data_IF_877721476282
#
_entry.id   IF_877721476282
#
_cell.length_a   1.000
_cell.length_b   1.000
_cell.length_c   1.000
_cell.angle_alpha   90.00
_cell.angle_beta   90.00
_cell.angle_gamma   90.00
#
_symmetry.space_group_name_H-M   'P 1'
#
loop_
_entity.id
_entity.type
_entity.pdbx_description
1 polymer ?
#
# COMPACT_ATOMS: atom_id res chain seq x y z
N UNK A 1 -4.87 -0.35 -0.40
CA UNK A 1 -4.99 0.30 1.04
C UNK A 1 -4.81 -1.37 2.00
N UNK A 2 -5.52 -1.84 2.25
CA UNK A 2 -5.77 -2.90 3.19
C UNK A 2 -4.58 -4.44 3.03
N UNK A 3 -3.54 -4.18 1.86
CA UNK A 3 -2.74 -5.31 1.39
C UNK A 3 -1.66 -4.51 2.30
N UNK A 4 -1.15 -3.36 1.59
CA UNK A 4 -0.16 -2.86 2.13
C UNK A 4 -0.21 -2.26 4.27
N UNK A 5 -1.27 -2.22 4.09
CA UNK A 5 -1.75 -2.02 5.98
C UNK A 5 -1.51 -3.45 6.64
N UNK A 6 -2.00 -4.39 5.96
CA UNK A 6 -1.73 -5.57 6.75
C UNK A 6 -0.51 -6.22 6.43
N UNK A 7 0.49 -6.03 5.88
CA UNK A 7 1.70 -6.36 5.88
C UNK A 7 2.54 -5.57 6.45
N UNK A 8 2.21 -4.31 6.83
CA UNK A 8 2.99 -3.56 7.28
C UNK A 8 2.92 -3.74 8.91
N UNK A 9 1.95 -3.91 9.10
CA UNK A 9 1.23 -4.02 10.72
C UNK A 9 1.78 -5.81 11.12
N UNK A 10 1.88 -6.57 10.57
CA UNK A 10 2.60 -7.75 10.52
C UNK A 10 4.20 -7.74 10.41
N UNK A 11 4.58 -7.23 9.24
CA UNK A 11 6.08 -7.00 9.16
C UNK A 11 6.93 -5.99 10.51
N UNK A 12 6.04 -4.73 11.08
CA UNK A 12 6.82 -3.86 11.56
C UNK A 12 7.62 -3.77 12.78
N UNK A 13 7.73 -4.77 13.09
CA UNK A 13 8.98 -5.02 13.91
C UNK A 13 10.35 -5.25 13.56
N UNK A 14 10.06 -5.44 12.21
CA UNK A 14 11.69 -5.71 11.19
C UNK A 14 11.76 -4.61 10.22
N UNK A 15 11.15 -3.28 10.78
CA UNK A 15 11.26 -1.80 9.62
C UNK A 15 12.06 -1.27 10.28
N UNK A 16 12.81 -1.09 9.25
CA UNK A 16 14.04 0.24 9.97
C UNK A 16 14.07 1.35 10.81
N UNK A 17 15.12 0.64 11.76
CA UNK A 17 14.89 2.01 12.89
C UNK A 17 14.84 3.39 11.91
N UNK A 18 14.14 4.92 12.46
CA UNK A 18 13.82 5.52 11.93
C UNK A 18 12.91 6.18 10.71
N UNK A 19 12.47 4.81 9.67
CA UNK A 19 11.21 5.12 8.96
C UNK A 19 10.06 4.50 9.35
N UNK A 20 9.12 5.40 9.47
CA UNK A 20 7.77 4.85 10.08
C UNK A 20 6.80 5.22 8.67
N UNK A 21 5.60 4.20 8.35
CA UNK A 21 4.53 4.42 7.36
C UNK A 21 3.44 4.53 8.02
N UNK A 22 2.30 5.18 7.43
CA UNK A 22 1.04 5.59 7.65
C UNK A 22 0.31 6.06 6.31
N UNK A 23 -0.90 5.13 6.67
CA UNK A 23 -1.66 4.66 5.82
C UNK A 23 -3.34 5.47 5.56
N UNK A 24 -3.32 6.35 4.66
CA UNK A 24 -4.73 7.50 4.72
C UNK A 24 -5.73 6.94 3.53
N UNK A 25 -6.44 5.93 3.60
CA UNK A 25 -7.46 5.53 2.46
C UNK A 25 -9.19 5.79 3.00
N UNK A 26 -9.44 6.63 3.78
CA UNK A 26 -10.32 7.31 3.85
C UNK A 26 -10.26 8.68 3.16
N UNK A 27 -12.11 8.80 2.72
CA UNK A 27 -11.80 10.18 1.98
C UNK A 27 -11.99 11.21 3.41
N UNK A 28 -12.53 10.77 4.33
CA UNK A 28 -12.77 11.79 5.62
C UNK A 28 -11.57 12.56 6.01
N UNK A 29 -11.37 13.63 6.23
CA UNK A 29 -10.47 14.59 6.34
C UNK A 29 -9.61 14.44 7.51
N UNK A 30 -10.44 14.03 8.86
CA UNK A 30 -10.18 13.57 9.97
C UNK A 30 -8.88 12.35 9.37
N UNK A 31 -9.03 11.64 9.08
CA UNK A 31 -7.80 10.23 7.89
C UNK A 31 -7.01 10.96 8.60
N UNK A 32 -6.63 12.13 7.27
CA UNK A 32 -5.26 12.58 7.11
C UNK A 32 -5.22 13.68 7.93
N UNK A 33 -6.18 14.37 8.69
CA UNK A 33 -5.74 15.46 10.33
C UNK A 33 -4.91 14.42 11.29
N UNK A 34 -5.52 13.65 11.61
CA UNK A 34 -4.63 12.98 12.33
C UNK A 34 -3.28 11.78 12.28
N UNK A 35 -3.16 11.61 11.36
CA UNK A 35 -2.10 10.57 10.18
C UNK A 35 -1.17 11.93 10.54
N UNK A 36 -1.00 13.25 10.03
CA UNK A 36 0.13 14.03 9.92
C UNK A 36 0.02 15.32 10.75
N UNK A 37 -0.61 14.97 11.98
CA UNK A 37 -0.79 16.03 12.96
C UNK A 37 0.76 16.33 13.40
N UNK A 38 1.43 15.42 13.74
CA UNK A 38 2.97 14.96 14.21
C UNK A 38 4.05 14.61 13.48
N UNK A 39 3.88 14.96 12.24
CA UNK A 39 4.88 14.59 11.11
C UNK A 39 5.28 16.07 11.08
N UNK A 40 6.97 15.98 10.43
CA UNK A 40 7.48 17.02 10.34
C UNK A 40 7.37 17.00 8.36
N UNK A 41 7.56 18.45 7.85
CA UNK A 41 7.57 18.52 6.33
C UNK A 41 8.17 17.86 5.60
N UNK A 42 9.69 18.74 6.11
CA UNK A 42 10.48 18.30 5.41
C UNK A 42 11.33 16.50 5.62
N UNK A 43 10.94 15.99 5.99
CA UNK A 43 10.87 14.25 6.07
C UNK A 43 10.02 13.48 5.89
N UNK A 44 9.17 13.98 5.44
CA UNK A 44 7.89 13.32 5.19
C UNK A 44 7.67 13.43 3.90
N UNK A 45 7.31 11.95 2.98
CA UNK A 45 7.36 11.54 1.55
C UNK A 45 6.29 11.04 1.60
N UNK A 46 4.90 11.49 0.44
CA UNK A 46 3.95 11.02 -0.09
C UNK A 46 3.61 9.61 -1.22
N UNK A 47 3.51 8.69 -0.57
CA UNK A 47 3.53 8.05 -2.09
C UNK A 47 1.74 7.51 -2.48
N UNK A 48 1.47 8.04 -3.86
CA UNK A 48 0.08 8.07 -4.46
C UNK A 48 -0.25 7.06 -4.84
N UNK A 49 -1.05 5.86 -4.25
CA UNK A 49 -1.17 4.68 -5.13
C UNK A 49 -2.46 4.56 -5.33
N UNK A 50 -2.62 4.75 -6.69
CA UNK A 50 -3.73 5.12 -7.64
C UNK A 50 -3.38 4.27 -9.24
N UNK A 51 -3.99 3.05 -9.51
CA UNK A 51 -3.93 2.68 -10.86
C UNK A 51 -4.47 3.48 -12.06
N UNK A 52 -4.99 4.09 -11.74
CA UNK A 52 -5.72 5.01 -13.16
C UNK A 52 -5.12 6.58 -12.64
N UNK A 53 -5.00 6.56 -11.51
CA UNK A 53 -4.73 8.14 -10.79
C UNK A 53 -5.86 9.15 -11.88
N UNK A 54 -7.16 8.60 -10.74
CA UNK A 54 -8.61 9.29 -11.11
C UNK A 54 -9.25 8.86 -10.26
N UNK A 55 -9.32 8.15 -9.28
CA UNK A 55 -9.88 7.78 -7.95
C UNK A 55 -10.01 9.11 -7.01
N UNK A 56 -11.09 9.11 -7.02
CA UNK A 56 -11.79 10.46 -6.53
C UNK A 56 -10.95 10.56 -5.22
N UNK A 57 -11.40 9.44 -4.27
CA UNK A 57 -11.15 9.45 -2.93
C UNK A 57 -9.36 9.63 -2.81
N UNK A 58 -8.84 9.26 -3.48
CA UNK A 58 -7.54 9.26 -3.49
C UNK A 58 -6.97 10.27 -3.92
N UNK A 59 -7.23 10.93 -5.20
CA UNK A 59 -6.56 12.34 -5.30
C UNK A 59 -7.11 13.48 -4.34
N UNK A 60 -8.11 13.21 -4.11
CA UNK A 60 -8.95 14.16 -2.50
C UNK A 60 -7.35 14.43 -1.25
N UNK A 61 -7.77 12.89 -1.25
CA UNK A 61 -6.61 13.03 -0.15
C UNK A 61 -4.46 13.22 -0.61
N UNK A 62 -4.92 13.34 -1.52
CA UNK A 62 -3.24 13.69 -2.34
C UNK A 62 -3.20 15.22 -2.42
N UNK A 63 -4.28 15.72 -3.03
CA UNK A 63 -4.48 17.56 -3.09
C UNK A 63 -4.44 18.06 -1.30
N UNK A 64 -5.10 16.87 -0.27
CA UNK A 64 -4.66 17.63 0.94
C UNK A 64 -3.52 17.86 1.38
N UNK A 65 -2.84 16.20 0.89
CA UNK A 65 -1.73 16.09 1.23
C UNK A 65 -0.80 17.21 1.12
N UNK A 66 -0.63 17.39 0.05
CA UNK A 66 0.08 18.40 -1.32
C UNK A 66 -0.35 19.81 -0.34
N UNK A 67 -1.73 19.97 -0.24
CA UNK A 67 -1.83 21.45 0.59
C UNK A 67 -1.41 22.00 1.82
N UNK A 68 -1.38 20.69 3.14
CA UNK A 68 -0.93 20.40 3.82
C UNK A 68 0.90 20.73 3.85
N UNK A 69 1.18 19.74 2.99
CA UNK A 69 2.89 19.60 2.75
C UNK A 69 3.42 21.45 2.47
N UNK A 70 2.80 21.91 1.19
CA UNK A 70 3.50 23.34 0.86
C UNK A 70 3.12 24.77 2.19
N UNK A 71 1.85 24.42 2.63
CA UNK A 71 1.82 25.35 3.53
C UNK A 71 2.28 25.44 4.89
N UNK A 72 3.29 24.22 5.23
CA UNK A 72 4.05 23.60 6.29
C UNK A 72 5.60 23.84 5.89
N UNK A 73 6.07 23.74 4.65
CA UNK A 73 7.49 24.32 4.57
C UNK A 73 7.45 25.91 3.84
N UNK A 74 6.02 26.25 3.71
CA UNK A 74 6.30 27.95 3.76
C UNK A 74 6.25 28.15 5.24
N UNK A 75 5.18 28.05 5.80
CA UNK A 75 5.11 28.08 7.60
C UNK A 75 6.44 28.17 8.16
N UNK A 76 7.40 27.02 7.75
CA UNK A 76 8.67 26.82 8.83
C UNK A 76 9.57 27.63 7.58
N UNK A 77 9.74 28.36 6.52
CA UNK A 77 10.70 29.47 6.01
C UNK A 77 11.46 28.69 5.15
N UNK A 78 11.32 26.87 4.82
CA UNK A 78 11.82 25.63 4.13
C UNK A 78 11.33 26.46 2.44
N UNK A 79 10.48 26.94 2.05
CA UNK A 79 10.10 27.53 1.04
C UNK A 79 9.80 28.78 0.78
N UNK A 80 9.97 29.90 0.22
CA UNK A 80 9.65 30.93 -0.17
C UNK A 80 7.77 31.32 -0.86
N UNK A 81 7.15 30.29 -0.81
CA UNK A 81 6.10 30.13 -1.31
C UNK A 81 6.18 30.62 -3.13
N UNK A 82 6.65 30.44 -3.54
CA UNK A 82 6.98 31.03 -4.74
C UNK A 82 6.30 29.97 -5.79
N UNK A 83 5.59 29.81 -7.21
CA UNK A 83 5.15 28.51 -8.20
C UNK A 83 6.56 27.71 -8.41
N UNK A 84 7.70 28.29 -8.49
CA UNK A 84 9.33 27.31 -8.57
C UNK A 84 9.32 26.30 -7.81
N UNK A 85 9.23 27.06 -6.10
CA UNK A 85 9.94 26.37 -5.11
C UNK A 85 8.43 25.19 -5.12
N UNK A 86 6.99 25.51 -4.57
CA UNK A 86 6.17 24.48 -4.65
C UNK A 86 6.23 23.48 -5.71
N UNK A 87 6.89 23.95 -6.79
CA UNK A 87 6.94 22.71 -7.71
C UNK A 87 8.02 21.60 -7.62
N UNK A 88 9.20 22.31 -7.35
CA UNK A 88 10.56 21.46 -6.32
C UNK A 88 10.37 20.95 -5.29
N UNK A 89 9.27 21.24 -4.26
CA UNK A 89 8.78 20.49 -3.19
C UNK A 89 8.10 19.29 -3.63
N UNK A 90 7.00 19.28 -4.30
CA UNK A 90 6.28 18.64 -4.92
C UNK A 90 6.89 17.43 -5.62
N UNK A 91 7.89 17.85 -6.37
CA UNK A 91 8.69 16.96 -6.63
C UNK A 91 9.99 15.83 -5.99
N UNK A 92 10.21 17.06 -5.31
CA UNK A 92 11.18 15.86 -4.00
C UNK A 92 10.26 15.13 -2.96
N UNK A 93 9.00 15.28 -2.73
CA UNK A 93 7.87 15.03 -1.62
C UNK A 93 7.10 13.81 -2.01
N UNK A 94 6.84 14.07 -3.20
CA UNK A 94 5.62 12.82 -3.56
C UNK A 94 6.28 12.04 -4.72
N UNK A 95 5.92 10.67 -4.62
CA UNK A 95 6.32 9.84 -5.14
C UNK A 95 4.61 9.04 -5.89
N UNK A 96 4.56 8.38 -7.09
CA UNK A 96 3.84 8.18 -7.23
C UNK A 96 3.85 6.07 -7.74
N UNK A 97 2.68 5.60 -7.72
CA UNK A 97 2.14 4.02 -7.81
C UNK A 97 0.97 4.22 -9.27
N UNK A 98 1.38 3.66 -10.04
CA UNK A 98 0.45 4.15 -10.99
C UNK A 98 0.84 3.63 -12.74
N UNK A 99 -0.38 3.47 -13.28
CA UNK A 99 -0.15 3.19 -14.81
C UNK A 99 0.08 4.29 -15.72
N UNK A 100 -0.76 5.71 -15.31
CA UNK A 100 -1.50 6.55 -15.69
C UNK A 100 -0.60 7.82 -15.91
N UNK A 101 0.93 7.76 -16.71
CA UNK A 101 1.86 8.79 -16.20
C UNK A 101 1.76 10.37 -16.38
N UNK A 102 0.49 10.42 -17.38
CA UNK A 102 0.50 11.85 -18.00
C UNK A 102 -0.39 12.48 -16.85
N UNK A 103 -1.28 12.02 -16.02
CA UNK A 103 -2.02 12.39 -14.90
C UNK A 103 -0.98 12.27 -14.13
N UNK A 104 -0.34 11.57 -13.54
CA UNK A 104 1.07 12.12 -12.50
C UNK A 104 1.83 13.41 -12.64
N UNK A 105 2.34 13.05 -14.04
CA UNK A 105 2.91 14.36 -14.19
C UNK A 105 1.72 16.17 -14.65
N UNK A 106 0.59 15.81 -14.48
CA UNK A 106 -0.47 16.76 -14.37
C UNK A 106 -0.39 17.11 -12.84
N UNK A 107 0.06 16.41 -11.72
CA UNK A 107 -0.65 16.71 -10.76
C UNK A 107 1.07 17.19 -10.26
N UNK A 108 1.92 17.62 -10.78
CA UNK A 108 3.00 17.88 -10.71
C UNK A 108 4.22 17.41 -9.85
N UNK A 109 4.01 15.64 -9.56
CA UNK A 109 4.79 14.31 -9.75
C UNK A 109 5.83 13.87 -10.93
N UNK A 110 7.34 14.08 -10.62
CA UNK A 110 8.22 14.02 -11.76
C UNK A 110 7.68 12.49 -12.12
N UNK A 111 7.54 12.27 -13.50
CA UNK A 111 7.30 11.10 -13.95
C UNK A 111 8.21 9.76 -13.25
N UNK A 112 9.39 10.44 -13.39
CA UNK A 112 10.66 9.17 -12.66
C UNK A 112 10.40 8.90 -11.66
N UNK A 113 9.78 9.38 -10.59
CA UNK A 113 9.36 9.15 -9.53
C UNK A 113 7.87 7.72 -9.40
N UNK A 114 7.58 7.67 -11.11
CA UNK A 114 6.19 6.98 -10.86
C UNK A 114 6.76 5.61 -10.79
N UNK A 115 6.25 4.46 -10.18
CA UNK A 115 6.61 3.79 -10.26
C UNK A 115 5.09 2.56 -10.92
N UNK A 116 5.60 1.64 -12.31
CA UNK A 116 4.47 1.29 -12.77
C UNK A 116 4.00 -0.32 -12.44
N UNK A 117 2.64 -0.58 -13.19
CA UNK A 117 2.61 -1.93 -12.99
C UNK A 117 1.28 -2.49 -13.86
N UNK A 118 1.26 -3.75 -13.95
CA UNK A 118 0.49 -3.72 -15.00
C UNK A 118 -1.35 -4.30 -15.25
N UNK A 119 -2.14 -4.07 -16.14
CA UNK A 119 -3.23 -3.65 -16.24
C UNK A 119 -3.81 -4.89 -15.63
N UNK A 120 -3.33 -6.11 -16.14
CA UNK A 120 -3.76 -7.55 -15.21
C UNK A 120 -3.85 -7.39 -13.55
N UNK A 121 -2.81 -6.46 -13.01
CA UNK A 121 -2.60 -6.44 -11.87
C UNK A 121 -4.23 -6.06 -10.98
N UNK A 122 -4.94 -6.83 -10.11
CA UNK A 122 -5.65 -6.60 -9.47
C UNK A 122 -5.59 -5.92 -8.19
N UNK A 123 -6.72 -5.00 -7.82
CA UNK A 123 -6.37 -3.70 -6.23
C UNK A 123 -6.05 -5.20 -5.02
N UNK A 124 -6.90 -5.84 -4.51
CA UNK A 124 -6.93 -6.89 -3.86
C UNK A 124 -5.71 -8.08 -3.70
N UNK A 125 -5.06 -8.13 -4.95
CA UNK A 125 -3.83 -8.81 -5.25
C UNK A 125 -2.71 -8.13 -5.70
N UNK A 126 -2.55 -6.84 -5.44
CA UNK A 126 -1.75 -5.99 -5.26
C UNK A 126 -0.38 -5.84 -4.52
N UNK A 127 -0.68 -6.44 -3.44
CA UNK A 127 0.80 -6.21 -2.84
C UNK A 127 2.17 -6.58 -3.01
N UNK A 128 2.17 -7.58 -3.70
CA UNK A 128 3.38 -8.04 -4.38
C UNK A 128 3.88 -7.38 -5.71
N UNK A 129 3.17 -6.38 -6.26
CA UNK A 129 3.49 -5.54 -7.13
C UNK A 129 4.17 -4.19 -6.88
N UNK A 130 4.44 -3.06 -7.47
CA UNK A 130 4.51 -1.76 -7.29
C UNK A 130 3.65 -0.93 -6.17
N UNK A 131 2.58 -1.61 -5.78
CA UNK A 131 1.62 -1.45 -5.10
C UNK A 131 2.46 -1.51 -3.57
N UNK A 132 3.33 -2.39 -3.41
CA UNK A 132 4.16 -2.75 -2.02
C UNK A 132 5.88 -1.71 -1.68
N UNK A 133 5.08 -0.39 -2.80
CA UNK A 133 6.60 0.29 -2.51
C UNK A 133 7.02 0.91 -1.38
N UNK A 134 6.07 1.13 -0.47
CA UNK A 134 5.65 1.40 0.74
C UNK A 134 6.29 0.66 1.57
N UNK A 135 6.28 -0.60 1.45
CA UNK A 135 6.98 -1.73 2.26
C UNK A 135 8.34 -1.70 1.96
N UNK A 136 8.95 -1.77 0.46
CA UNK A 136 10.19 -2.15 0.49
C UNK A 136 10.70 -0.81 1.01
N UNK A 137 10.23 0.62 1.03
CA UNK A 137 10.64 1.81 1.83
C UNK A 137 10.95 1.87 3.27
N UNK A 138 9.88 0.70 3.88
CA UNK A 138 10.25 0.67 5.47
C UNK A 138 10.73 -0.44 5.92
N UNK A 139 10.82 -1.71 5.07
CA UNK A 139 11.45 -2.47 5.44
C UNK A 139 13.05 -2.83 4.76
N UNK A 140 13.23 -2.06 3.96
CA UNK A 140 14.21 -2.22 3.16
C UNK A 140 13.75 -3.11 2.19
N UNK A 141 14.58 -3.29 1.21
CA UNK A 141 14.61 -3.85 -0.16
C UNK A 141 14.85 -5.58 -0.30
N UNK A 142 15.80 -6.03 0.65
CA UNK A 142 16.39 -7.34 1.07
C UNK A 142 14.53 -7.47 1.72
N UNK A 143 14.29 -7.26 2.82
CA UNK A 143 13.25 -8.14 3.71
C UNK A 143 12.07 -7.99 2.67
N UNK A 144 11.88 -6.80 1.77
CA UNK A 144 10.55 -6.97 0.75
C UNK A 144 11.30 -8.14 -0.09
N UNK A 145 12.34 -8.29 -0.51
CA UNK A 145 12.25 -9.48 -1.79
C UNK A 145 12.06 -10.99 -0.70
N UNK A 146 12.24 -11.10 0.51
CA UNK A 146 12.05 -12.28 1.37
C UNK A 146 10.25 -12.42 1.69
N UNK A 147 9.63 -11.32 1.95
CA UNK A 147 8.18 -11.17 1.88
C UNK A 147 7.62 -11.81 0.43
N UNK A 148 8.51 -11.62 -1.10
CA UNK A 148 7.99 -11.72 -2.34
C UNK A 148 8.12 -13.66 -2.00
N UNK A 149 9.61 -13.67 -1.74
CA UNK A 149 9.88 -15.43 -1.64
C UNK A 149 8.73 -16.35 -1.29
N UNK A 150 7.92 -15.77 -0.15
CA UNK A 150 6.94 -16.35 0.48
C UNK A 150 5.87 -16.63 -0.44
N UNK A 151 5.74 -15.91 -1.61
CA UNK A 151 4.94 -15.90 -2.68
C UNK A 151 4.90 -17.49 -3.50
N UNK A 152 6.63 -16.82 -4.26
CA UNK A 152 6.71 -18.05 -4.61
C UNK A 152 7.13 -19.83 -4.26
N UNK A 153 7.49 -19.25 -2.99
CA UNK A 153 7.19 -20.51 -2.58
C UNK A 153 5.71 -21.79 -2.18
N UNK A 154 4.95 -20.73 -1.57
CA UNK A 154 3.66 -21.57 -2.43
C UNK A 154 3.42 -21.98 -3.56
N UNK A 155 3.69 -21.20 -4.39
CA UNK A 155 3.59 -21.59 -6.04
C UNK A 155 4.28 -22.72 -6.56
N UNK A 156 5.32 -22.43 -6.06
CA UNK A 156 6.26 -23.51 -6.83
C UNK A 156 5.62 -25.32 -5.61
N UNK A 157 5.55 -24.83 -4.79
CA UNK A 157 4.63 -26.18 -3.57
C UNK A 157 3.17 -26.09 -4.36
N UNK A 158 2.57 -25.31 -4.55
CA UNK A 158 1.15 -25.74 -5.53
C UNK A 158 1.37 -26.54 -6.46
N UNK A 159 2.47 -26.37 -7.37
CA UNK A 159 2.27 -26.64 -8.56
C UNK A 159 3.33 -28.29 -8.90
N UNK A 160 4.14 -28.13 -7.96
CA UNK A 160 4.80 -29.16 -7.57
C UNK A 160 4.41 -30.37 -6.97
N UNK A 161 3.42 -30.04 -5.85
CA UNK A 161 2.59 -31.52 -4.62
C UNK A 161 1.84 -32.15 -5.36
N UNK A 162 2.06 -33.40 -5.51
CA UNK A 162 0.49 -34.30 -6.24
C UNK A 162 -0.85 -33.64 -4.97
N UNK A 163 -2.09 -33.40 -5.64
CA UNK A 163 -3.39 -32.95 -5.45
C UNK A 163 -3.55 -33.65 -4.11
N UNK A 164 -3.31 -34.83 -3.52
CA UNK A 164 -3.97 -35.47 -2.51
C UNK A 164 -3.24 -35.03 -0.94
N UNK A 165 -1.60 -34.27 -1.17
CA UNK A 165 -0.54 -33.96 -0.49
C UNK A 165 -0.81 -32.39 -0.36
N UNK A 166 -1.87 -31.95 -1.06
CA UNK A 166 -1.30 -30.09 -1.93
C UNK A 166 -2.23 -29.21 -0.59
N UNK A 167 -1.76 -28.62 0.42
CA UNK A 167 -2.37 -28.00 1.43
C UNK A 167 -3.51 -27.24 0.39
N UNK A 168 -2.97 -26.44 -0.02
CA UNK A 168 -3.45 -25.51 -0.76
C UNK A 168 -4.75 -26.13 -2.13
N UNK A 169 -4.95 -27.05 -2.66
CA UNK A 169 -5.93 -28.18 -3.28
C UNK A 169 -7.00 -28.14 -2.17
N UNK A 170 -6.41 -28.73 -1.14
CA UNK A 170 -7.32 -29.15 0.04
C UNK A 170 -8.03 -28.44 0.44
N UNK A 171 -7.58 -27.02 0.83
CA UNK A 171 -8.06 -25.70 1.55
C UNK A 171 -9.31 -25.62 0.81
N UNK A 172 -8.86 -25.22 -0.69
CA UNK A 172 -9.95 -24.78 -1.75
C UNK A 172 -11.14 -26.20 -1.71
N UNK A 173 -10.74 -27.44 -1.78
CA UNK A 173 -11.92 -28.32 -1.65
C UNK A 173 -12.84 -28.67 -0.33
N UNK A 174 -12.21 -28.08 0.48
CA UNK A 174 -12.70 -28.50 1.75
C UNK A 174 -13.92 -26.85 1.40
N UNK A 175 -13.22 -25.57 1.43
CA UNK A 175 -14.40 -24.65 1.19
C UNK A 175 -15.50 -25.40 -0.08
N UNK A 176 -15.16 -25.45 -1.08
CA UNK A 176 -16.48 -26.27 -1.93
C UNK A 176 -17.27 -27.27 -1.38
N UNK A 177 -16.85 -27.97 -0.40
CA UNK A 177 -17.19 -29.34 0.37
C UNK A 177 -18.19 -28.34 1.07
N UNK A 178 -18.07 -27.67 1.97
CA UNK A 178 -18.54 -26.92 3.02
C UNK A 178 -19.72 -25.72 2.53
N UNK A 179 -19.64 -25.36 1.73
CA UNK A 179 -20.53 -24.36 0.76
C UNK A 179 -21.36 -25.24 0.34
N UNK A 180 -21.03 -26.41 -0.13
CA UNK A 180 -22.33 -26.88 -1.46
C UNK A 180 -23.04 -27.92 -0.86
N UNK A 181 -22.08 -28.89 0.09
CA UNK A 181 -23.01 -29.72 0.63
C UNK A 181 -23.30 -29.54 1.85
N UNK A 182 -22.70 -28.61 2.87
CA UNK A 182 -23.18 -28.15 4.31
C UNK A 182 -23.98 -27.06 4.45
N UNK A 183 -23.87 -26.51 3.07
CA UNK A 183 -24.87 -25.14 3.31
C UNK A 183 -23.77 -23.99 4.01
N UNK A 184 -22.60 -24.10 4.39
CA UNK A 184 -21.55 -22.97 5.45
C UNK A 184 -22.16 -21.36 4.67
N UNK A 185 -22.41 -20.34 5.39
CA UNK A 185 -22.75 -18.92 4.80
C UNK A 185 -21.58 -18.85 5.06
N UNK A 186 -20.26 -18.67 5.68
CA UNK A 186 -19.33 -17.79 6.18
C UNK A 186 -18.22 -18.99 6.23
N UNK A 187 -16.85 -17.96 6.79
CA UNK A 187 -15.34 -18.54 6.55
C UNK A 187 -14.90 -17.52 7.48
N UNK A 188 -14.96 -18.10 8.92
CA UNK A 188 -14.24 -17.18 9.98
C UNK A 188 -13.08 -17.04 9.73
N UNK A 189 -11.87 -16.23 9.79
CA UNK A 189 -10.46 -16.34 10.33
C UNK A 189 -10.06 -15.37 11.19
N UNK A 190 -9.25 -16.19 12.34
CA UNK A 190 -9.70 -15.82 13.40
C UNK A 190 -8.01 -15.80 14.06
N UNK A 191 -7.09 -15.11 13.25
CA UNK A 191 -5.67 -14.88 14.44
C UNK A 191 -5.56 -14.90 15.92
N UNK A 192 -4.39 -15.27 16.01
CA UNK A 192 -4.54 -14.88 17.72
C UNK A 192 -3.10 -14.27 17.99
N UNK A 193 -2.33 -14.00 16.86
CA UNK A 193 -1.51 -13.22 16.81
C UNK A 193 -1.61 -11.90 16.53
N UNK A 194 -1.53 -11.13 17.37
CA UNK A 194 -1.44 -9.20 17.31
C UNK A 194 -1.23 -8.76 15.91
N UNK A 195 -0.06 -9.42 15.52
CA UNK A 195 0.47 -8.61 14.30
C UNK A 195 -0.46 -9.13 13.22
N UNK A 196 -1.60 -9.64 12.75
CA UNK A 196 -2.26 -10.58 12.20
C UNK A 196 -3.47 -10.45 11.56
N UNK A 197 -4.02 -8.44 12.80
CA UNK A 197 -5.24 -8.41 13.30
C UNK A 197 -5.82 -7.96 12.06
N UNK A 198 -5.12 -7.18 10.85
CA UNK A 198 -5.49 -6.87 9.72
C UNK A 198 -5.88 -8.02 8.61
N UNK A 199 -5.18 -8.75 8.95
CA UNK A 199 -5.55 -9.96 7.66
C UNK A 199 -6.92 -11.30 7.79
N UNK A 200 -7.79 -10.72 8.88
CA UNK A 200 -8.91 -10.80 8.07
C UNK A 200 -10.01 -10.08 7.04
N UNK A 201 -9.28 -8.75 7.00
CA UNK A 201 -10.48 -7.60 6.59
C UNK A 201 -9.92 -7.89 5.37
N UNK A 202 -8.06 -7.79 5.29
CA UNK A 202 -7.84 -8.68 3.78
C UNK A 202 -8.07 -9.45 3.14
N UNK A 203 -8.56 -10.42 3.56
CA UNK A 203 -9.16 -11.60 2.85
C UNK A 203 -10.58 -11.81 2.85
N UNK A 204 -11.19 -10.24 3.71
CA UNK A 204 -12.87 -10.18 3.31
C UNK A 204 -12.84 -9.36 1.68
N UNK A 205 -11.92 -8.37 1.47
CA UNK A 205 -12.07 -7.76 0.60
C UNK A 205 -11.64 -8.48 -0.96
#
# INVERSE_FOLDING_TARGET
DLGPVMVYEALKPYADAGISARYVSNIDPNDMAEKTKDLDPETTLFIIVSKTFTTLETLTNARTARTWLLNKLQESGAIDGSDAKKAEAVAKHFVAVSTNLEKVEEFGINPTNAFGFWNWVGGRYSVDSAVGTSLAVVLGPERFEEFLKGFHAIDTYFAETPFEKNVVVLLGMLNVWYRNFYKVASHAVLPYDQYLHRFPAYLQQ
#
